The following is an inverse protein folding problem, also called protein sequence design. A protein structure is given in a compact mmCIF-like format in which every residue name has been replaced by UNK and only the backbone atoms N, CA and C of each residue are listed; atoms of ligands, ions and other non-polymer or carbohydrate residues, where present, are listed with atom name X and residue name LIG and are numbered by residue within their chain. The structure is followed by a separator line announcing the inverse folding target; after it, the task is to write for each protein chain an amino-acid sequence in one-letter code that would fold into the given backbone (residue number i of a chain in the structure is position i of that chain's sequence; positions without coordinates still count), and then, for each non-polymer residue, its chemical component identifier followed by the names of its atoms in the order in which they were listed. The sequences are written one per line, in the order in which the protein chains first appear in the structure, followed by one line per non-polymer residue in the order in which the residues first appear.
data_IF_319716476553
#
_entry.id   IF_319716476553
#
_cell.length_a   1.000
_cell.length_b   1.000
_cell.length_c   1.000
_cell.angle_alpha   90.00
_cell.angle_beta   90.00
_cell.angle_gamma   90.00
#
_symmetry.space_group_name_H-M   'P 1'
#
loop_
_entity.id
_entity.type
_entity.pdbx_description
1 polymer ?
#
# COMPACT_ATOMS: atom_id res chain seq x y z
N UNK A 1 -17.98 4.15 -9.39
CA UNK A 1 -16.67 4.90 -9.44
C UNK A 1 -15.45 5.21 -8.60
N UNK A 2 -15.20 4.04 -8.33
CA UNK A 2 -14.01 3.78 -6.55
C UNK A 2 -12.33 3.61 -7.53
N UNK A 3 -12.36 3.37 -8.99
CA UNK A 3 -10.92 2.70 -9.32
C UNK A 3 -10.60 3.96 -9.69
N UNK A 4 -10.62 5.11 -10.01
CA UNK A 4 -10.35 6.57 -10.13
C UNK A 4 -9.27 7.48 -9.39
N UNK A 5 -9.87 6.81 -8.24
CA UNK A 5 -9.12 7.01 -6.89
C UNK A 5 -7.64 6.00 -6.82
N UNK A 6 -7.46 4.97 -7.27
CA UNK A 6 -6.51 4.38 -7.31
C UNK A 6 -5.27 5.01 -8.20
N UNK A 7 -4.34 5.95 -7.67
CA UNK A 7 -2.45 6.02 -8.36
C UNK A 7 -2.46 5.43 -9.39
N UNK A 8 -1.75 5.41 -10.44
CA UNK A 8 -1.22 4.43 -11.20
C UNK A 8 -0.05 3.61 -11.00
N UNK A 9 0.43 4.42 -10.25
CA UNK A 9 1.73 3.77 -9.38
C UNK A 9 1.04 2.23 -8.78
N UNK A 10 -0.01 2.27 -7.96
CA UNK A 10 -0.46 1.16 -7.03
C UNK A 10 -0.74 0.18 -8.20
N UNK A 11 -1.46 0.62 -9.18
CA UNK A 11 -1.93 -0.26 -10.76
C UNK A 11 -0.81 -0.44 -11.20
N UNK A 12 0.55 -0.31 -11.82
CA UNK A 12 1.75 -0.50 -12.05
C UNK A 12 1.95 -1.49 -11.11
N UNK A 13 2.10 -1.01 -9.78
CA UNK A 13 2.97 -1.56 -8.51
C UNK A 13 2.11 -3.39 -8.63
N UNK A 14 1.01 -3.64 -8.48
CA UNK A 14 0.02 -5.11 -8.66
C UNK A 14 0.44 -5.86 -9.46
N UNK A 15 0.53 -4.49 -10.94
CA UNK A 15 0.61 -5.70 -11.73
C UNK A 15 2.29 -5.43 -12.25
N UNK A 16 3.29 -5.35 -11.52
CA UNK A 16 4.14 -6.07 -11.65
C UNK A 16 4.67 -7.07 -10.22
N UNK A 17 3.70 -7.37 -9.63
CA UNK A 17 4.23 -8.23 -8.34
C UNK A 17 3.93 -9.55 -8.98
N UNK A 18 4.99 -10.89 -8.03
CA UNK A 18 5.22 -11.64 -8.75
C UNK A 18 4.20 -12.85 -7.30
N UNK A 19 3.77 -13.96 -8.00
CA UNK A 19 3.19 -14.80 -7.03
C UNK A 19 3.27 -15.31 -5.61
N UNK A 20 4.41 -14.71 -4.94
CA UNK A 20 4.78 -14.38 -3.57
C UNK A 20 4.92 -13.00 -3.26
N UNK A 21 4.75 -11.98 -4.18
CA UNK A 21 4.67 -10.87 -3.58
C UNK A 21 3.22 -10.68 -3.33
N UNK A 22 2.43 -11.57 -3.77
CA UNK A 22 0.72 -11.08 -4.16
C UNK A 22 0.53 -12.04 -2.72
N UNK A 23 0.83 -12.84 -2.54
CA UNK A 23 0.86 -14.27 -1.39
C UNK A 23 0.92 -13.12 -0.05
N UNK A 24 2.16 -12.53 0.01
CA UNK A 24 2.64 -11.64 0.69
C UNK A 24 1.51 -10.34 1.12
N UNK A 25 1.12 -9.52 0.46
CA UNK A 25 -0.26 -8.74 0.13
C UNK A 25 -1.34 -9.36 0.56
N UNK A 26 -1.30 -10.36 0.13
CA UNK A 26 -3.05 -11.69 0.83
C UNK A 26 -3.00 -11.58 2.39
N UNK A 27 -1.49 -11.92 2.60
CA UNK A 27 -1.82 -12.29 4.49
C UNK A 27 -1.40 -10.90 4.75
N UNK A 28 -1.13 -10.05 4.73
CA UNK A 28 -0.76 -9.03 5.41
C UNK A 28 -2.27 -8.18 5.43
N UNK A 29 -3.25 -8.36 4.04
CA UNK A 29 -4.74 -7.58 4.27
C UNK A 29 -5.52 -8.80 4.84
N UNK A 30 -5.33 -9.98 5.08
CA UNK A 30 -6.01 -10.86 6.40
C UNK A 30 -5.82 -10.28 7.51
N UNK A 31 -4.44 -10.38 7.63
CA UNK A 31 -4.06 -9.55 9.13
C UNK A 31 -4.15 -8.09 8.99
N UNK A 32 -4.82 -7.41 8.28
CA UNK A 32 -4.48 -5.69 8.38
C UNK A 32 -5.70 -5.03 9.20
N UNK A 33 -6.59 -6.12 9.52
CA UNK A 33 -7.66 -5.70 10.90
C UNK A 33 -6.56 -6.22 12.42
N UNK A 34 -5.73 -6.72 12.54
CA UNK A 34 -5.01 -6.93 13.40
C UNK A 34 -4.07 -5.46 13.61
N UNK A 35 -3.33 -5.24 12.57
CA UNK A 35 -2.98 -4.15 12.34
C UNK A 35 -3.18 -2.75 12.39
N UNK A 36 -2.86 -2.24 13.56
CA UNK A 36 -3.92 -0.72 14.14
C UNK A 36 -3.91 0.39 13.38
N UNK A 37 -2.31 0.37 12.78
CA UNK A 37 -1.96 1.30 11.52
C UNK A 37 -1.65 0.98 10.76
N UNK A 38 -1.35 1.75 9.24
CA UNK A 38 -0.67 1.19 8.34
C UNK A 38 0.60 1.33 8.27
N UNK A 39 1.35 2.19 9.33
CA UNK A 39 2.76 2.12 9.50
C UNK A 39 2.85 0.43 10.11
N UNK A 40 2.39 -0.41 10.32
CA UNK A 40 2.83 -1.73 10.98
C UNK A 40 2.17 -2.68 10.02
N UNK A 41 1.32 -2.42 9.17
CA UNK A 41 1.25 -3.10 8.11
C UNK A 41 2.34 -2.93 7.16
N UNK A 42 2.73 -1.89 6.77
CA UNK A 42 4.17 -1.36 6.19
C UNK A 42 5.39 -1.78 6.28
N UNK A 43 5.61 -1.78 7.83
CA UNK A 43 6.75 -3.04 8.42
C UNK A 43 6.73 -4.28 8.16
N UNK A 44 5.57 -4.84 8.44
CA UNK A 44 5.37 -6.07 7.80
C UNK A 44 5.53 -6.30 6.37
N UNK A 45 5.14 -5.52 5.54
CA UNK A 45 4.96 -5.51 4.29
C UNK A 45 6.22 -5.64 3.60
N UNK A 46 7.36 -5.04 4.35
CA UNK A 46 8.98 -4.22 4.04
C UNK A 46 9.57 -5.65 4.48
N UNK A 47 9.41 -6.09 5.83
CA UNK A 47 9.97 -7.33 6.24
C UNK A 47 9.89 -8.39 5.29
N UNK A 48 8.27 -8.78 4.59
CA UNK A 48 8.41 -9.90 3.63
C UNK A 48 9.16 -9.56 2.67
N UNK A 49 8.90 -8.59 2.01
CA UNK A 49 9.49 -7.90 0.93
C UNK A 49 9.60 -6.59 0.80
N UNK A 50 10.87 -6.39 0.79
CA UNK A 50 11.26 -4.68 0.61
C UNK A 50 11.24 -4.02 -0.36
N UNK A 51 11.19 -4.72 -1.74
CA UNK A 51 10.78 -3.94 -2.66
C UNK A 51 8.67 -3.60 -2.41
N UNK A 52 7.97 -4.48 -2.12
CA UNK A 52 6.73 -3.79 -2.13
C UNK A 52 6.62 -3.18 -0.53
N UNK A 53 7.28 -3.20 0.14
CA UNK A 53 7.32 -2.57 1.23
C UNK A 53 8.19 -1.32 0.50
N UNK A 54 8.65 -0.94 0.07
CA UNK A 54 9.05 0.85 -0.65
C UNK A 54 8.00 1.47 -1.14
N UNK A 55 7.16 0.80 -2.09
CA UNK A 55 6.83 1.05 -3.23
C UNK A 55 5.47 1.72 -2.10
N UNK A 56 5.12 0.78 -1.37
CA UNK A 56 3.41 1.40 -0.32
C UNK A 56 4.08 2.24 0.28
N UNK A 57 5.06 2.01 0.86
CA UNK A 57 5.63 3.32 1.69
C UNK A 57 5.75 4.91 0.86
N UNK A 58 6.07 4.94 0.18
CA UNK A 58 5.88 5.99 -1.54
C UNK A 58 4.54 5.87 -1.95
N UNK A 59 3.46 5.12 -1.87
CA UNK A 59 2.34 5.36 -2.27
C UNK A 59 1.52 5.65 -1.04
N UNK A 60 1.50 5.25 0.33
CA UNK A 60 1.10 5.75 1.70
C UNK A 60 1.36 7.35 1.97
N UNK A 61 2.37 7.95 1.28
CA UNK A 61 2.77 9.12 1.27
C UNK A 61 2.35 10.39 0.11
N UNK A 62 2.12 9.52 -0.60
CA UNK A 62 1.67 10.62 -2.12
C UNK A 62 -0.08 10.35 -1.58
N UNK A 63 -0.69 9.60 -1.05
CA UNK A 63 -2.06 9.38 -0.56
C UNK A 63 -2.02 10.27 0.36
N UNK A 64 -1.38 10.74 1.35
CA UNK A 64 -1.26 11.30 2.73
C UNK A 64 -1.25 12.64 1.92
N UNK A 65 -0.42 13.07 1.45
CA UNK A 65 -0.02 14.00 0.89
C UNK A 65 -1.16 14.55 -0.02
N UNK A 66 -1.89 13.92 -0.87
CA UNK A 66 -3.36 14.02 -1.86
C UNK A 66 -4.76 14.45 -0.77
N UNK A 67 -4.61 13.59 0.30
CA UNK A 67 -5.61 13.85 1.21
C UNK A 67 -5.55 15.06 2.31
N UNK A 68 -4.22 15.55 2.54
CA UNK A 68 -4.03 16.65 3.10
C UNK A 68 -4.37 17.84 2.60
N UNK A 69 -3.82 17.77 1.40
CA UNK A 69 -4.19 18.56 -0.29
C UNK A 69 -5.53 19.02 -0.06
N UNK A 70 -6.63 17.76 0.14
CA UNK A 70 -7.75 17.82 -0.42
C UNK A 70 -8.74 18.74 1.48
N UNK A 71 -8.12 18.53 2.66
CA UNK A 71 -8.74 18.94 3.72
C UNK A 71 -8.21 20.58 3.96
N UNK A 72 -7.65 20.68 2.99
CA UNK A 72 -7.27 22.45 3.14
C UNK A 72 -8.42 22.94 2.14
N UNK A 73 -9.49 23.12 2.31
CA UNK A 73 -10.61 24.01 2.01
C UNK A 73 -11.70 23.81 3.09
#
# INVERSE_FOLDING_TARGET
MILELIPKEAKDFLGGLTDSDKAVLKDIAKDYAKYKNEEEALAALKEKSPELGAKAEKLHEMVKGKIEALNDE
#
